data_IF_230153376227
#
_entry.id   IF_230153376227
#
_cell.length_a   1.000
_cell.length_b   1.000
_cell.length_c   1.000
_cell.angle_alpha   90.00
_cell.angle_beta   90.00
_cell.angle_gamma   90.00
#
_symmetry.space_group_name_H-M   'P 1'
#
loop_
_entity.id
_entity.type
_entity.pdbx_description
1 polymer ?
#
# COMPACT_ATOMS: atom_id res chain seq x y z
N UNK A 1 -10.71 20.61 12.54
CA UNK A 1 -12.33 19.76 13.00
C UNK A 1 -11.76 18.36 13.18
N UNK A 2 -10.99 17.63 11.82
CA UNK A 2 -10.72 16.91 12.21
C UNK A 2 -9.50 15.68 13.26
N UNK A 3 -8.86 16.91 13.37
CA UNK A 3 -7.40 16.85 14.14
C UNK A 3 -7.91 17.25 15.35
N UNK A 4 -8.89 17.96 15.72
CA UNK A 4 -9.61 17.80 16.99
C UNK A 4 -10.43 16.77 17.64
N UNK A 5 -10.63 16.19 16.74
CA UNK A 5 -12.13 14.61 16.67
C UNK A 5 -10.68 13.87 17.13
N UNK A 6 -9.52 13.42 16.78
CA UNK A 6 -8.20 12.71 16.64
C UNK A 6 -8.03 12.60 17.65
N UNK A 7 -7.69 13.98 18.92
CA UNK A 7 -7.13 14.46 19.98
C UNK A 7 -8.01 13.90 20.45
N UNK A 8 -9.62 14.04 20.96
CA UNK A 8 -10.76 13.34 21.53
C UNK A 8 -10.53 12.26 22.17
N UNK A 9 -10.61 11.07 20.45
CA UNK A 9 -10.73 9.75 20.50
C UNK A 9 -9.48 9.22 21.44
N UNK A 10 -8.26 9.54 21.33
CA UNK A 10 -7.12 9.28 22.39
C UNK A 10 -7.23 9.40 23.23
N UNK A 11 -7.50 10.21 24.32
CA UNK A 11 -7.49 10.50 25.22
C UNK A 11 -8.92 9.69 25.98
N UNK A 12 -9.12 9.18 25.51
CA UNK A 12 -10.59 8.15 25.65
C UNK A 12 -10.43 6.64 25.86
N UNK A 13 -9.26 6.20 24.88
CA UNK A 13 -8.88 4.87 24.80
C UNK A 13 -8.00 4.32 26.19
N UNK A 14 -8.06 3.25 26.22
CA UNK A 14 -7.74 2.95 27.55
C UNK A 14 -6.14 2.78 27.67
N UNK A 15 -5.55 3.45 28.85
CA UNK A 15 -3.97 3.76 29.13
C UNK A 15 -3.78 4.43 27.67
N UNK A 16 -4.51 5.98 27.26
CA UNK A 16 -4.05 5.83 25.59
C UNK A 16 -3.17 5.26 24.67
N UNK A 17 -3.86 4.15 24.70
CA UNK A 17 -3.48 3.27 23.30
C UNK A 17 -4.18 3.72 22.02
N UNK A 18 -3.81 2.64 21.24
CA UNK A 18 -4.38 3.57 19.86
C UNK A 18 -4.53 1.71 19.36
N UNK A 19 -5.87 1.82 18.54
CA UNK A 19 -6.15 0.45 17.47
C UNK A 19 -5.38 0.03 16.65
N UNK A 20 -4.25 -0.66 16.58
CA UNK A 20 -2.90 -1.15 15.22
C UNK A 20 -3.61 -2.42 14.31
N UNK A 21 -4.47 -2.53 14.81
CA UNK A 21 -5.20 -4.00 13.67
C UNK A 21 -5.18 -3.96 12.30
N UNK A 22 -5.76 -2.96 11.83
CA UNK A 22 -6.29 -2.25 10.84
C UNK A 22 -5.11 -1.52 10.26
N UNK A 23 -4.46 -0.12 10.41
CA UNK A 23 -3.43 0.67 9.79
C UNK A 23 -2.45 0.05 8.99
N UNK A 24 -1.55 -1.41 9.93
CA UNK A 24 -0.84 -1.80 8.80
C UNK A 24 -0.94 -2.85 7.61
N UNK A 25 -2.85 -3.00 7.22
CA UNK A 25 -2.95 -3.17 6.38
C UNK A 25 -2.88 -2.96 4.92
N UNK A 26 -2.69 -1.71 5.05
CA UNK A 26 -2.56 -0.51 4.22
C UNK A 26 -0.62 -0.59 3.86
N UNK A 27 0.20 -1.29 4.02
CA UNK A 27 1.65 -1.26 4.40
C UNK A 27 2.04 -2.44 2.79
N UNK A 28 0.94 -3.10 2.93
CA UNK A 28 1.21 -3.95 1.60
C UNK A 28 1.43 -3.37 0.39
N UNK A 29 0.92 -1.94 0.30
CA UNK A 29 0.80 -0.87 -0.71
C UNK A 29 2.38 -0.33 -1.07
N UNK A 30 2.73 -0.41 -0.12
CA UNK A 30 4.51 -0.78 0.16
C UNK A 30 4.68 -1.42 -1.51
N UNK A 31 4.64 -2.67 -0.85
CA UNK A 31 5.22 -3.80 -2.07
C UNK A 31 4.46 -3.94 -3.16
N UNK A 32 3.13 -3.16 -3.23
CA UNK A 32 2.55 -3.31 -5.19
C UNK A 32 3.45 -2.21 -5.58
N UNK A 33 3.74 -0.68 -5.09
CA UNK A 33 4.54 0.10 -5.65
C UNK A 33 6.01 -0.55 -5.83
N UNK A 34 6.76 -1.19 -5.31
CA UNK A 34 8.06 -1.52 -5.94
C UNK A 34 8.03 -2.79 -6.63
N UNK A 35 7.32 -3.85 -6.57
CA UNK A 35 7.30 -4.51 -7.55
C UNK A 35 7.08 -3.72 -9.07
N UNK A 36 5.86 -2.73 -9.45
CA UNK A 36 5.79 -1.47 -10.22
C UNK A 36 6.85 -0.72 -10.73
N UNK A 37 8.11 -0.90 -9.37
CA UNK A 37 9.06 0.24 -9.75
C UNK A 37 10.10 -0.78 -10.35
N UNK A 38 10.42 -1.96 -10.11
CA UNK A 38 10.87 -3.29 -10.40
C UNK A 38 11.02 -3.52 -12.13
N UNK A 39 9.13 -3.68 -12.33
CA UNK A 39 8.80 -3.83 -13.83
C UNK A 39 9.37 -2.65 -14.78
N UNK A 40 9.50 -1.52 -14.07
CA UNK A 40 9.36 -0.26 -15.07
C UNK A 40 11.56 -0.22 -15.01
N UNK A 41 12.12 -0.64 -14.11
CA UNK A 41 13.50 -0.85 -13.74
C UNK A 41 13.85 -1.67 -15.12
N UNK A 42 13.47 -2.60 -15.71
CA UNK A 42 13.37 -3.49 -16.56
C UNK A 42 13.19 -3.05 -17.83
N UNK A 43 11.94 -2.48 -17.81
CA UNK A 43 11.21 -2.04 -19.41
C UNK A 43 10.54 -0.69 -18.84
N UNK A 44 11.45 0.38 -19.33
CA UNK A 44 11.14 1.51 -19.08
C UNK A 44 9.56 1.93 -19.99
N UNK A 45 9.35 1.51 -21.11
CA UNK A 45 8.21 1.62 -21.62
C UNK A 45 6.79 0.92 -21.22
N UNK A 46 7.10 0.01 -20.11
CA UNK A 46 5.95 -0.98 -19.50
C UNK A 46 4.63 0.05 -19.07
N UNK A 47 3.88 -0.19 -19.54
CA UNK A 47 2.45 0.38 -19.08
C UNK A 47 1.77 0.00 -17.75
N UNK A 48 2.14 0.65 -16.64
CA UNK A 48 1.55 0.52 -15.31
C UNK A 48 -0.33 0.54 -15.68
N UNK A 49 -0.76 -0.59 -15.00
CA UNK A 49 -2.08 -0.84 -15.20
C UNK A 49 -2.39 -0.89 -13.42
N UNK A 50 -3.00 -0.42 -13.13
CA UNK A 50 -3.59 -0.34 -11.46
C UNK A 50 -5.07 -1.75 -11.23
N UNK A 51 -3.82 -3.10 -11.34
CA UNK A 51 -4.90 -4.35 -11.20
C UNK A 51 -4.33 -4.86 -10.06
N UNK A 52 -4.59 -4.98 -9.02
CA UNK A 52 -4.12 -6.00 -7.79
C UNK A 52 -5.24 -7.52 -7.59
N UNK A 53 -4.27 -8.23 -7.02
CA UNK A 53 -2.95 -8.35 -6.89
C UNK A 53 -1.97 -8.54 -7.93
N UNK A 54 -1.11 -8.08 -7.83
CA UNK A 54 0.03 -8.72 -8.66
C UNK A 54 0.47 -10.21 -8.29
N UNK A 55 0.17 -10.66 -9.22
CA UNK A 55 0.38 -11.97 -9.05
C UNK A 55 1.68 -12.55 -10.09
N UNK A 56 2.43 -13.75 -10.03
CA UNK A 56 3.61 -14.07 -10.87
C UNK A 56 3.25 -14.05 -12.29
N UNK A 57 2.14 -14.36 -12.67
CA UNK A 57 1.92 -13.90 -13.96
C UNK A 57 1.74 -12.73 -15.05
N UNK A 58 1.40 -12.20 -13.78
CA UNK A 58 1.16 -10.39 -14.18
C UNK A 58 2.20 -9.52 -14.23
N UNK A 59 3.16 -10.40 -13.44
CA UNK A 59 4.83 -9.87 -13.33
C UNK A 59 5.11 -10.30 -14.74
N UNK A 60 5.21 -11.18 -15.02
CA UNK A 60 5.87 -11.95 -15.92
C UNK A 60 5.74 -10.96 -17.64
N UNK A 61 4.36 -11.33 -17.46
CA UNK A 61 3.38 -10.18 -18.42
C UNK A 61 4.07 -8.70 -19.07
N UNK A 62 3.72 -7.91 -17.49
CA UNK A 62 4.48 -6.69 -17.11
C UNK A 62 6.13 -6.51 -18.03
N UNK A 63 6.33 -7.45 -17.88
CA UNK A 63 8.50 -7.17 -17.68
C UNK A 63 8.00 -7.76 -20.00
N UNK A 64 7.88 -8.59 -19.91
CA UNK A 64 7.77 -9.41 -21.64
C UNK A 64 6.73 -8.69 -22.96
N UNK A 65 5.55 -8.75 -22.19
CA UNK A 65 4.34 -8.06 -23.04
C UNK A 65 4.08 -6.89 -24.18
#
# INVERSE_FOLDING_TARGET
MEESMNRVSYLLAIRRSKAVGEPPLMYGIGVYFAIQNAIKAFRPDARMVFDAPYTPEKVLMGLYS
#
